data_IF_814671023331
#
_entry.id   IF_814671023331
#
_cell.length_a   1.000
_cell.length_b   1.000
_cell.length_c   1.000
_cell.angle_alpha   90.00
_cell.angle_beta   90.00
_cell.angle_gamma   90.00
#
_symmetry.space_group_name_H-M   'P 1'
#
loop_
_entity.id
_entity.type
_entity.pdbx_description
1 polymer ?
#
# COMPACT_ATOMS: atom_id res chain seq x y z
N UNK A 1 4.46 4.22 7.25
CA UNK A 1 4.91 6.02 7.85
C UNK A 1 3.35 6.79 7.72
N UNK A 2 3.01 6.84 8.88
CA UNK A 2 1.87 7.42 8.88
C UNK A 2 1.51 8.50 8.56
N UNK A 3 0.23 8.44 7.02
CA UNK A 3 -0.21 9.72 6.45
C UNK A 3 -1.59 10.79 7.67
N UNK A 4 -0.82 10.96 8.86
CA UNK A 4 -1.37 11.17 10.00
C UNK A 4 -1.82 13.04 10.10
N UNK A 5 -0.63 13.71 9.74
CA UNK A 5 -0.37 14.91 10.03
C UNK A 5 -1.60 15.42 8.97
N UNK A 6 -1.57 15.61 8.07
CA UNK A 6 -2.58 16.10 7.01
C UNK A 6 -3.82 15.99 7.07
N UNK A 7 -4.21 14.87 7.54
CA UNK A 7 -5.74 14.62 8.07
C UNK A 7 -6.22 15.54 9.08
N UNK A 8 -5.38 15.53 9.99
CA UNK A 8 -5.84 16.10 11.10
C UNK A 8 -6.21 17.86 10.70
N UNK A 9 -4.88 18.25 10.03
CA UNK A 9 -4.48 19.51 9.70
C UNK A 9 -5.43 19.66 8.70
N UNK A 10 -6.06 19.29 8.25
CA UNK A 10 -7.80 19.27 7.40
C UNK A 10 -8.57 19.42 7.98
N UNK A 11 -9.03 18.53 9.05
CA UNK A 11 -9.92 19.19 10.34
C UNK A 11 -10.00 20.21 10.84
N UNK A 12 -8.90 20.33 10.91
CA UNK A 12 -8.78 22.02 11.55
C UNK A 12 -8.90 23.26 11.15
N UNK A 13 -8.70 23.18 9.75
CA UNK A 13 -8.46 24.06 9.12
C UNK A 13 -10.48 24.33 8.55
N UNK A 14 -11.00 22.97 8.27
CA UNK A 14 -12.68 22.81 8.13
C UNK A 14 -13.28 23.79 9.20
N UNK A 15 -12.91 23.65 10.11
CA UNK A 15 -13.38 23.83 11.59
C UNK A 15 -13.09 25.17 11.61
N UNK A 16 -12.15 25.49 11.51
CA UNK A 16 -11.19 27.31 11.19
C UNK A 16 -12.01 28.53 10.43
N UNK A 17 -12.33 27.39 9.50
CA UNK A 17 -12.49 28.35 8.24
C UNK A 17 -14.47 28.82 7.90
N UNK A 18 -14.76 27.58 7.89
CA UNK A 18 -16.21 27.59 8.20
C UNK A 18 -16.88 27.81 8.53
N UNK A 19 -16.43 28.69 9.98
CA UNK A 19 -17.70 29.83 10.76
C UNK A 19 -17.70 31.43 10.47
N UNK A 20 -15.67 31.71 10.14
CA UNK A 20 -15.75 32.81 9.64
C UNK A 20 -16.02 33.31 8.37
N UNK A 21 -15.92 32.48 7.33
CA UNK A 21 -16.17 32.52 5.92
C UNK A 21 -17.65 33.00 5.74
N UNK A 22 -18.55 31.94 6.36
CA UNK A 22 -19.47 32.39 6.27
C UNK A 22 -19.86 33.48 7.06
N UNK A 23 -19.43 34.19 7.76
CA UNK A 23 -19.83 35.30 8.36
C UNK A 23 -18.99 36.77 7.51
N UNK A 24 -17.92 36.55 6.73
CA UNK A 24 -17.33 37.41 6.18
C UNK A 24 -17.88 37.58 4.82
N UNK A 25 -18.79 36.72 4.40
CA UNK A 25 -19.39 36.46 2.98
C UNK A 25 -20.39 37.35 3.09
N UNK A 26 -21.37 36.57 4.34
CA UNK A 26 -22.39 37.85 4.64
C UNK A 26 -22.16 39.06 5.11
N UNK A 27 -21.63 39.54 5.78
CA UNK A 27 -20.69 40.95 5.76
C UNK A 27 -20.28 41.94 4.43
N UNK A 28 -19.72 41.05 3.49
CA UNK A 28 -18.73 41.79 2.34
C UNK A 28 -20.46 41.78 1.00
N UNK A 29 -20.39 40.74 0.55
CA UNK A 29 -21.54 40.75 0.08
C UNK A 29 -23.03 41.37 0.51
N UNK A 30 -23.32 42.05 1.15
CA UNK A 30 -24.31 43.42 1.08
C UNK A 30 -23.67 44.69 0.53
N UNK A 31 -22.36 44.83 0.67
CA UNK A 31 -21.27 45.92 0.06
C UNK A 31 -21.63 45.63 -1.85
N UNK A 32 -21.54 45.06 -2.40
CA UNK A 32 -21.80 45.05 -3.95
C UNK A 32 -23.09 43.97 -4.31
N UNK A 33 -23.70 44.79 -5.25
CA UNK A 33 -24.99 44.33 -5.67
C UNK A 33 -24.51 43.00 -6.79
N UNK A 34 -23.84 43.05 -7.18
CA UNK A 34 -23.50 42.10 -8.53
C UNK A 34 -22.83 40.63 -7.69
N UNK A 35 -22.32 41.07 -6.74
CA UNK A 35 -21.58 39.31 -5.76
C UNK A 35 -22.84 38.85 -5.20
N UNK A 36 -23.96 40.19 -4.42
CA UNK A 36 -25.09 39.59 -4.15
C UNK A 36 -26.42 38.92 -5.20
N UNK A 37 -26.06 39.48 -6.62
CA UNK A 37 -27.01 39.10 -6.96
C UNK A 37 -26.72 37.11 -7.66
N UNK A 38 -25.22 37.28 -7.97
CA UNK A 38 -24.69 36.43 -8.18
C UNK A 38 -24.94 34.88 -6.60
N UNK A 39 -25.09 35.32 -5.63
CA UNK A 39 -25.02 34.37 -4.25
C UNK A 39 -26.86 34.43 -4.70
N UNK A 40 -27.60 34.95 -4.88
CA UNK A 40 -29.18 34.83 -5.19
C UNK A 40 -29.19 33.73 -5.63
N UNK A 41 -28.62 33.88 -6.72
CA UNK A 41 -28.93 32.94 -8.14
C UNK A 41 -28.64 31.70 -7.89
N UNK A 42 -27.09 31.77 -7.10
CA UNK A 42 -26.77 29.93 -6.82
C UNK A 42 -27.64 29.54 -5.10
N UNK A 43 -28.20 30.41 -4.50
CA UNK A 43 -28.96 30.19 -3.40
C UNK A 43 -30.43 29.35 -4.35
N UNK A 44 -30.80 30.31 -4.97
CA UNK A 44 -32.10 30.14 -5.94
C UNK A 44 -32.03 29.03 -6.50
N UNK A 45 -30.70 28.52 -7.29
CA UNK A 45 -30.98 27.13 -7.72
C UNK A 45 -30.46 26.01 -7.11
N UNK A 46 -29.71 26.47 -6.10
CA UNK A 46 -29.55 25.04 -5.28
C UNK A 46 -30.97 24.45 -4.53
N UNK A 47 -32.06 25.74 -4.18
CA UNK A 47 -33.16 25.38 -3.31
C UNK A 47 -33.59 24.51 -4.74
N UNK A 48 -33.91 25.15 -5.25
CA UNK A 48 -34.67 24.44 -6.82
C UNK A 48 -34.03 23.12 -7.23
N UNK A 49 -32.41 22.58 -7.32
CA UNK A 49 -32.40 21.17 -7.64
C UNK A 49 -32.92 20.80 -6.33
N UNK A 50 -32.49 20.33 -4.84
CA UNK A 50 -32.69 19.91 -4.25
C UNK A 50 -34.41 19.55 -3.73
N UNK A 51 -34.99 20.42 -3.74
CA UNK A 51 -36.48 20.40 -4.08
C UNK A 51 -37.33 19.56 -5.01
N UNK A 52 -36.63 19.47 -6.64
CA UNK A 52 -36.83 18.61 -7.72
C UNK A 52 -35.97 17.18 -7.97
N UNK A 53 -34.82 17.51 -7.07
CA UNK A 53 -34.16 15.86 -6.68
C UNK A 53 -35.28 15.41 -5.68
N UNK A 54 -35.30 15.67 -4.43
CA UNK A 54 -36.54 15.10 -3.54
C UNK A 54 -37.94 14.74 -4.09
N UNK A 55 -38.69 15.43 -4.48
CA UNK A 55 -39.79 15.18 -5.39
C UNK A 55 -39.30 14.32 -6.26
N UNK A 56 -38.37 14.27 -7.31
CA UNK A 56 -38.10 12.98 -8.39
C UNK A 56 -37.81 12.03 -7.42
N UNK A 57 -36.97 11.95 -6.88
CA UNK A 57 -36.48 10.24 -5.86
C UNK A 57 -37.96 9.81 -5.17
N UNK A 58 -38.66 10.73 -4.61
CA UNK A 58 -40.23 10.11 -4.41
C UNK A 58 -41.36 10.01 -5.36
N UNK A 59 -40.73 9.61 -6.73
CA UNK A 59 -41.54 9.68 -7.17
C UNK A 59 -42.69 10.60 -8.11
N UNK A 60 -42.50 11.37 -7.49
CA UNK A 60 -43.52 12.59 -8.40
C UNK A 60 -43.28 13.36 -9.17
N UNK A 61 -44.39 14.08 -9.95
CA UNK A 61 -43.71 15.13 -10.75
C UNK A 61 -43.86 16.62 -10.59
N UNK A 62 -43.07 17.52 -10.89
CA UNK A 62 -42.68 19.01 -9.72
C UNK A 62 -43.19 19.73 -10.65
N UNK A 63 -44.49 20.54 -9.51
CA UNK A 63 -45.53 21.15 -10.48
C UNK A 63 -44.90 22.43 -10.53
N UNK A 64 -44.57 23.13 -9.47
CA UNK A 64 -43.98 24.42 -9.37
C UNK A 64 -42.89 24.49 -7.70
N UNK A 65 -41.73 24.91 -7.93
CA UNK A 65 -41.06 25.69 -7.16
C UNK A 65 -41.36 26.93 -6.40
N UNK A 66 -41.57 27.16 -5.33
CA UNK A 66 -41.62 28.69 -4.49
C UNK A 66 -40.58 29.25 -4.61
N UNK A 67 -40.09 30.50 -5.00
CA UNK A 67 -38.70 31.60 -4.42
C UNK A 67 -38.77 31.36 -3.24
N UNK A 68 -37.29 31.66 -2.72
CA UNK A 68 -36.89 32.14 -1.36
C UNK A 68 -36.79 33.31 -1.35
N UNK A 69 -37.34 33.64 -0.31
CA UNK A 69 -36.69 35.11 0.31
C UNK A 69 -35.58 35.29 0.05
N UNK A 70 -35.27 36.43 -0.78
CA UNK A 70 -34.07 37.24 -1.01
C UNK A 70 -32.69 36.98 0.01
N UNK A 71 -33.13 37.11 1.45
CA UNK A 71 -32.22 37.02 2.32
C UNK A 71 -32.11 35.92 2.73
N UNK A 72 -33.09 34.67 2.39
CA UNK A 72 -32.54 33.51 3.06
C UNK A 72 -31.98 33.10 1.90
N UNK A 73 -32.05 33.21 0.18
CA UNK A 73 -31.09 32.77 -0.89
C UNK A 73 -29.94 33.48 -0.90
N UNK A 74 -29.77 34.31 0.07
CA UNK A 74 -28.42 35.07 -0.30
C UNK A 74 -27.52 34.05 0.85
N UNK A 75 -28.26 34.12 2.35
CA UNK A 75 -27.53 32.89 3.01
C UNK A 75 -26.76 31.90 2.41
N UNK A 76 -28.06 31.19 1.91
CA UNK A 76 -27.72 29.81 1.17
C UNK A 76 -26.96 29.40 0.48
N UNK A 77 -26.91 30.34 -0.80
CA UNK A 77 -25.48 30.98 -1.51
C UNK A 77 -24.09 31.09 -1.04
N UNK A 78 -24.09 31.79 0.63
CA UNK A 78 -23.03 31.73 1.12
C UNK A 78 -22.48 31.00 1.48
N UNK A 79 -23.41 29.81 2.51
CA UNK A 79 -23.08 28.53 2.95
C UNK A 79 -22.65 27.74 2.02
N UNK A 80 -22.86 27.43 0.81
CA UNK A 80 -22.60 26.53 -0.38
C UNK A 80 -21.38 27.14 -0.98
N UNK A 81 -20.86 28.52 -0.96
CA UNK A 81 -20.04 28.85 -1.45
C UNK A 81 -18.63 28.64 -0.67
N UNK A 82 -18.92 28.50 0.67
CA UNK A 82 -17.78 28.41 1.65
C UNK A 82 -17.94 27.16 2.06
N UNK A 83 -18.54 26.34 2.03
CA UNK A 83 -18.40 24.64 1.50
C UNK A 83 -17.36 24.33 0.99
N UNK A 84 -17.87 24.72 -0.52
CA UNK A 84 -17.21 24.67 -1.75
C UNK A 84 -16.25 24.82 -1.81
N UNK A 85 -15.59 25.62 -0.92
CA UNK A 85 -14.10 26.31 -1.18
C UNK A 85 -13.40 25.10 -0.27
N UNK A 86 -13.83 25.27 0.81
CA UNK A 86 -13.26 23.88 1.81
C UNK A 86 -12.99 22.58 1.07
N UNK A 87 -14.31 21.68 0.29
CA UNK A 87 -13.83 21.02 -0.10
C UNK A 87 -12.95 21.02 -1.69
N UNK A 88 -12.72 22.14 -2.34
CA UNK A 88 -12.33 22.09 -3.09
C UNK A 88 -10.41 22.19 -2.56
N UNK A 89 -10.52 22.71 -1.59
CA UNK A 89 -9.08 22.90 -0.63
C UNK A 89 -8.80 21.25 -0.39
N UNK A 90 -9.57 21.13 0.24
CA UNK A 90 -9.40 19.48 0.89
C UNK A 90 -8.64 18.43 -0.03
N UNK A 91 -9.99 18.71 -1.28
CA UNK A 91 -9.63 17.66 -2.23
C UNK A 91 -8.59 17.70 -3.23
N UNK A 92 -7.81 19.54 -3.17
CA UNK A 92 -6.31 19.88 -4.11
C UNK A 92 -5.33 18.86 -2.85
N UNK A 93 -5.58 19.28 -1.65
CA UNK A 93 -4.66 18.59 -0.64
C UNK A 93 -4.15 17.21 -1.28
N UNK A 94 -5.46 16.67 -1.07
CA UNK A 94 -5.67 14.68 -1.58
C UNK A 94 -5.21 14.34 -2.47
N UNK A 95 -5.07 15.33 -3.49
CA UNK A 95 -4.86 14.98 -4.96
C UNK A 95 -3.05 15.26 -5.16
N UNK A 96 -2.61 15.96 -4.52
CA UNK A 96 -1.36 16.86 -4.16
C UNK A 96 -0.49 15.21 -3.48
N UNK A 97 -1.40 14.68 -2.38
CA UNK A 97 -0.40 13.86 -1.79
C UNK A 97 -0.52 12.46 -2.86
N UNK A 98 -1.80 12.64 -3.43
CA UNK A 98 -1.82 11.07 -4.35
C UNK A 98 -0.43 11.12 -5.53
N UNK A 99 -0.46 12.30 -5.95
CA UNK A 99 0.91 12.55 -6.93
C UNK A 99 1.41 12.19 -6.46
N UNK A 100 2.04 13.27 -5.44
CA UNK A 100 3.54 12.80 -4.57
C UNK A 100 3.98 11.29 -3.81
N UNK A 101 2.57 10.70 -3.73
CA UNK A 101 2.81 9.41 -2.84
C UNK A 101 3.28 8.08 -4.25
N UNK A 102 2.56 8.70 -5.18
CA UNK A 102 2.73 7.76 -6.55
C UNK A 102 3.76 7.75 -7.26
N UNK A 103 5.20 8.55 -7.32
CA UNK A 103 6.11 8.89 -7.44
C UNK A 103 7.04 7.93 -6.65
N UNK A 104 6.73 7.72 -5.25
CA UNK A 104 7.65 6.88 -3.93
C UNK A 104 7.50 5.55 -4.28
N UNK A 105 6.30 4.93 -4.49
CA UNK A 105 5.60 3.67 -4.69
C UNK A 105 6.30 2.99 -5.93
N UNK A 106 5.88 4.17 -7.37
CA UNK A 106 7.05 3.64 -8.43
C UNK A 106 8.43 3.47 -8.41
N UNK A 107 9.09 3.61 -7.78
CA UNK A 107 10.62 3.53 -7.30
C UNK A 107 10.45 2.79 -6.43
N UNK A 108 9.91 2.52 -5.70
CA UNK A 108 9.99 1.21 -4.77
C UNK A 108 9.63 -0.16 -5.55
N UNK A 109 8.64 -0.17 -6.26
CA UNK A 109 8.25 -1.22 -7.12
C UNK A 109 9.28 -1.38 -8.10
N UNK A 110 9.81 -0.37 -8.85
CA UNK A 110 11.29 -0.29 -9.85
C UNK A 110 12.24 -1.38 -8.90
N UNK A 111 12.28 -0.36 -7.97
CA UNK A 111 13.82 -1.62 -7.25
C UNK A 111 13.40 -2.85 -6.70
N UNK A 112 12.45 -3.42 -6.42
CA UNK A 112 11.82 -4.72 -6.38
C UNK A 112 12.14 -5.06 -7.36
N UNK A 113 11.81 -5.14 -8.35
CA UNK A 113 11.96 -5.34 -9.71
C UNK A 113 12.98 -6.17 -10.54
N UNK A 114 13.98 -4.64 -9.58
CA UNK A 114 15.34 -5.28 -9.93
C UNK A 114 16.04 -6.17 -9.49
N UNK A 115 16.12 -5.69 -8.14
CA UNK A 115 16.07 -7.45 -7.36
C UNK A 115 15.61 -9.00 -7.66
N UNK A 116 14.28 -8.97 -8.03
CA UNK A 116 14.32 -10.07 -8.48
C UNK A 116 14.81 -10.69 -9.80
N UNK A 117 14.86 -9.89 -10.89
CA UNK A 117 16.11 -9.55 -12.07
C UNK A 117 17.48 -10.23 -11.77
N UNK A 118 17.51 -9.68 -10.80
CA UNK A 118 19.09 -9.80 -9.96
C UNK A 118 19.16 -11.20 -9.33
N UNK A 119 18.23 -11.59 -8.69
CA UNK A 119 18.11 -13.08 -8.21
C UNK A 119 17.57 -14.06 -9.25
N UNK A 120 16.78 -13.86 -10.17
CA UNK A 120 16.65 -14.54 -11.49
C UNK A 120 17.88 -14.93 -12.28
N UNK A 121 18.87 -14.37 -12.39
CA UNK A 121 19.93 -14.41 -13.11
C UNK A 121 21.31 -15.21 -12.60
N UNK A 122 20.69 -14.82 -10.80
CA UNK A 122 22.05 -16.01 -9.97
C UNK A 122 21.40 -17.10 -9.97
N UNK A 123 20.13 -17.36 -9.91
CA UNK A 123 19.40 -18.97 -10.62
C UNK A 123 19.96 -19.27 -11.36
N UNK A 124 20.04 -18.60 -12.47
CA UNK A 124 20.00 -19.08 -13.93
C UNK A 124 21.49 -19.64 -13.68
N UNK A 125 22.65 -18.56 -13.35
CA UNK A 125 24.30 -19.01 -13.12
C UNK A 125 24.29 -20.15 -12.19
N UNK A 126 23.51 -20.67 -11.28
CA UNK A 126 23.80 -21.60 -10.15
C UNK A 126 22.96 -23.05 -11.11
N UNK A 127 22.29 -22.92 -11.77
CA UNK A 127 21.56 -23.82 -13.13
C UNK A 127 22.37 -24.21 -13.56
N UNK A 128 23.15 -23.62 -14.76
CA UNK A 128 24.32 -23.78 -15.59
C UNK A 128 25.45 -24.63 -14.42
N UNK A 129 25.62 -24.25 -13.73
CA UNK A 129 27.11 -25.00 -12.95
C UNK A 129 26.62 -25.91 -12.46
N UNK A 130 25.34 -26.50 -12.00
CA UNK A 130 24.97 -27.62 -11.47
C UNK A 130 24.58 -28.88 -12.83
N UNK A 131 24.07 -28.36 -14.11
CA UNK A 131 24.76 -29.17 -15.04
C UNK A 131 25.55 -29.66 -15.86
N UNK A 132 26.71 -28.77 -15.79
CA UNK A 132 27.81 -29.28 -16.10
C UNK A 132 28.29 -29.75 -15.30
N UNK A 133 27.85 -30.08 -13.49
CA UNK A 133 28.79 -31.32 -13.18
C UNK A 133 27.80 -32.69 -13.13
N UNK A 134 26.88 -32.47 -13.55
CA UNK A 134 25.77 -34.02 -13.64
C UNK A 134 26.50 -34.43 -14.99
N UNK A 135 26.68 -33.55 -16.13
CA UNK A 135 27.51 -33.88 -17.07
C UNK A 135 28.91 -34.47 -16.67
N UNK A 136 29.50 -33.64 -15.72
CA UNK A 136 30.49 -34.60 -15.36
C UNK A 136 30.54 -35.94 -14.95
N UNK A 137 29.24 -36.39 -13.41
CA UNK A 137 29.17 -37.23 -12.96
C UNK A 137 28.55 -38.40 -13.90
N UNK A 138 27.99 -37.80 -14.88
CA UNK A 138 27.29 -38.57 -15.45
C UNK A 138 28.61 -39.81 -17.15
N UNK A 139 29.58 -38.42 -17.10
CA UNK A 139 30.80 -38.99 -18.06
C UNK A 139 31.53 -39.70 -17.23
N UNK A 140 31.47 -39.80 -15.74
CA UNK A 140 32.26 -40.90 -14.71
C UNK A 140 31.60 -41.96 -14.68
N UNK A 141 30.01 -42.07 -14.77
CA UNK A 141 29.45 -43.03 -14.03
C UNK A 141 29.26 -44.15 -15.58
N UNK A 142 29.22 -42.74 -16.63
CA UNK A 142 29.41 -44.54 -17.78
C UNK A 142 30.81 -45.01 -17.69
N UNK A 143 32.08 -44.04 -18.15
CA UNK A 143 33.51 -44.53 -17.64
C UNK A 143 33.96 -46.04 -17.00
N UNK A 144 33.06 -45.28 -15.44
CA UNK A 144 33.33 -46.49 -14.28
C UNK A 144 32.10 -47.65 -14.42
N UNK A 145 31.48 -47.71 -15.19
CA UNK A 145 30.12 -48.74 -14.97
C UNK A 145 30.86 -49.77 -14.81
N UNK A 146 31.87 -50.22 -15.30
CA UNK A 146 32.28 -51.67 -15.47
C UNK A 146 32.92 -52.42 -13.92
N UNK A 147 33.54 -51.15 -13.18
CA UNK A 147 34.39 -51.29 -11.97
C UNK A 147 33.63 -50.71 -10.70
N UNK A 148 31.83 -50.24 -11.25
CA UNK A 148 31.54 -49.40 -10.08
C UNK A 148 30.37 -50.89 -9.66
N UNK A 149 30.00 -51.75 -11.07
CA UNK A 149 28.99 -52.83 -10.99
C UNK A 149 30.00 -54.03 -10.05
N UNK A 150 30.83 -54.20 -10.07
CA UNK A 150 31.33 -55.27 -9.37
C UNK A 150 31.82 -56.57 -10.61
N UNK A 151 30.80 -56.18 -11.86
CA UNK A 151 31.09 -57.33 -12.74
C UNK A 151 32.64 -57.37 -13.57
N UNK A 152 33.37 -56.77 -13.47
CA UNK A 152 34.89 -57.13 -14.21
C UNK A 152 36.00 -57.41 -12.78
N UNK A 153 36.76 -58.49 -12.81
CA UNK A 153 37.64 -58.67 -12.00
C UNK A 153 38.55 -58.06 -13.07
N UNK A 154 39.15 -56.60 -11.92
CA UNK A 154 40.26 -56.01 -12.83
C UNK A 154 40.21 -55.04 -13.34
N UNK A 155 39.17 -54.63 -13.31
CA UNK A 155 38.88 -53.16 -14.27
C UNK A 155 39.11 -51.82 -13.10
N UNK A 156 40.48 -51.55 -13.71
CA UNK A 156 40.75 -50.30 -13.21
C UNK A 156 40.02 -48.63 -13.39
N UNK A 157 40.20 -48.33 -12.05
CA UNK A 157 39.29 -47.05 -11.58
C UNK A 157 39.78 -46.16 -12.40
N UNK A 158 39.60 -45.48 -13.06
CA UNK A 158 39.83 -44.61 -14.13
C UNK A 158 39.32 -42.99 -12.95
N UNK A 159 40.56 -42.25 -12.42
CA UNK A 159 40.14 -41.43 -11.78
C UNK A 159 39.20 -39.77 -12.63
N UNK A 160 38.53 -39.30 -12.58
CA UNK A 160 37.67 -38.08 -13.04
C UNK A 160 39.02 -36.78 -13.51
N UNK A 161 39.19 -36.66 -14.60
CA UNK A 161 39.60 -35.73 -15.53
C UNK A 161 39.09 -34.07 -14.88
N UNK A 162 38.10 -33.60 -14.73
CA UNK A 162 37.64 -32.92 -14.27
C UNK A 162 37.16 -32.98 -12.83
N UNK A 163 37.52 -32.35 -11.96
CA UNK A 163 36.88 -31.98 -10.61
C UNK A 163 36.37 -30.61 -10.57
N UNK A 164 35.00 -30.38 -10.68
CA UNK A 164 34.06 -28.88 -10.92
C UNK A 164 34.67 -28.14 -9.48
N UNK A 165 35.14 -27.25 -8.82
CA UNK A 165 35.30 -27.27 -7.36
C UNK A 165 34.40 -26.65 -6.53
N UNK A 166 33.93 -27.23 -5.36
CA UNK A 166 32.68 -26.94 -4.75
C UNK A 166 32.92 -25.30 -4.42
N UNK A 167 32.61 -24.42 -5.28
CA UNK A 167 32.69 -23.19 -4.64
C UNK A 167 31.76 -23.17 -3.72
N UNK A 168 31.53 -22.63 -2.34
CA UNK A 168 30.99 -22.18 -1.84
C UNK A 168 30.78 -20.62 -1.45
N UNK A 169 31.88 -20.66 -2.01
CA UNK A 169 31.66 -18.59 -1.78
C UNK A 169 31.09 -17.86 -3.00
N UNK A 170 30.65 -18.29 -4.32
CA UNK A 170 29.68 -17.40 -4.70
C UNK A 170 28.72 -17.38 -3.97
N UNK A 171 27.93 -18.14 -2.64
CA UNK A 171 26.93 -17.89 -1.71
C UNK A 171 27.26 -16.30 -1.07
N UNK A 172 27.38 -15.30 -1.69
CA UNK A 172 27.26 -13.95 -1.26
C UNK A 172 26.06 -13.99 -0.10
N UNK A 173 25.92 -14.18 0.91
CA UNK A 173 25.08 -14.39 2.30
C UNK A 173 25.09 -12.92 2.33
N UNK A 174 25.08 -11.29 1.65
CA UNK A 174 24.41 -10.16 1.80
C UNK A 174 23.76 -9.70 0.86
N UNK A 175 22.76 -10.87 0.50
CA UNK A 175 21.75 -10.90 -0.09
C UNK A 175 20.20 -11.98 0.61
N UNK A 176 20.59 -12.62 1.54
CA UNK A 176 19.60 -13.71 2.47
C UNK A 176 18.50 -12.31 3.05
N UNK A 177 17.61 -12.58 3.30
CA UNK A 177 16.60 -11.84 4.55
C UNK A 177 17.39 -12.55 5.42
N UNK A 178 17.42 -11.67 6.04
CA UNK A 178 17.80 -12.21 7.70
C UNK A 178 17.35 -13.15 8.18
N UNK A 179 17.93 -14.27 8.34
CA UNK A 179 16.87 -15.26 8.59
C UNK A 179 16.49 -16.01 9.65
N UNK A 180 14.77 -15.34 10.02
CA UNK A 180 13.62 -15.23 10.50
C UNK A 180 13.79 -16.41 11.81
N UNK A 181 14.14 -16.16 12.48
CA UNK A 181 14.73 -17.33 14.03
C UNK A 181 13.76 -17.57 14.52
N UNK A 182 12.44 -18.12 13.64
CA UNK A 182 10.97 -18.24 14.14
C UNK A 182 11.45 -19.78 14.16
N UNK A 183 12.67 -20.58 14.03
CA UNK A 183 12.33 -21.86 13.81
C UNK A 183 13.48 -21.89 15.16
N UNK A 184 13.14 -22.35 16.01
CA UNK A 184 14.29 -22.74 17.26
C UNK A 184 15.58 -23.81 17.06
N UNK A 185 16.45 -23.19 16.64
CA UNK A 185 17.36 -24.67 16.43
C UNK A 185 18.36 -25.37 17.19
N UNK A 186 17.63 -25.24 18.79
CA UNK A 186 18.13 -26.42 19.78
C UNK A 186 16.76 -27.00 20.58
N UNK A 187 16.73 -28.39 20.99
CA UNK A 187 15.85 -28.91 21.80
C UNK A 187 15.91 -28.14 23.17
N UNK A 188 17.34 -27.43 23.35
CA UNK A 188 16.73 -26.44 25.02
C UNK A 188 15.86 -24.94 24.57
N UNK A 189 15.54 -24.69 23.39
CA UNK A 189 14.96 -23.68 23.64
C UNK A 189 13.26 -23.96 23.69
N UNK A 190 12.60 -24.67 23.22
CA UNK A 190 11.69 -25.20 22.82
C UNK A 190 11.15 -24.81 24.58
N UNK A 191 11.84 -25.85 25.59
CA UNK A 191 11.68 -26.11 26.84
C UNK A 191 11.09 -24.40 27.68
N UNK A 192 12.26 -23.59 26.97
CA UNK A 192 12.28 -22.07 27.84
C UNK A 192 10.37 -21.57 27.26
N UNK A 193 10.37 -21.33 26.21
CA UNK A 193 9.28 -20.44 25.31
C UNK A 193 8.21 -21.76 26.11
N UNK A 194 7.59 -22.77 26.46
CA UNK A 194 6.71 -23.19 27.02
C UNK A 194 6.92 -23.32 29.22
N UNK A 195 7.73 -22.80 29.40
CA UNK A 195 7.67 -22.08 30.62
C UNK A 195 7.54 -20.81 30.65
N UNK A 196 8.09 -20.18 29.56
CA UNK A 196 6.96 -18.62 29.84
C UNK A 196 5.59 -18.33 29.60
N UNK A 197 5.39 -19.22 28.51
CA UNK A 197 3.59 -19.34 28.39
C UNK A 197 2.87 -19.27 29.42
N UNK A 198 3.80 -20.52 30.51
CA UNK A 198 2.69 -20.62 31.51
C UNK A 198 2.87 -19.41 32.54
N UNK A 199 3.41 -18.87 32.70
CA UNK A 199 2.83 -17.58 33.70
C UNK A 199 1.72 -16.56 33.12
N UNK A 200 1.87 -16.67 31.86
CA UNK A 200 0.91 -15.12 31.06
C UNK A 200 -0.65 -16.44 31.44
N UNK A 201 -0.63 -17.77 31.58
CA UNK A 201 -1.98 -18.13 31.80
C UNK A 201 -2.80 -18.18 33.00
N UNK A 202 -1.56 -17.81 33.98
CA UNK A 202 -1.84 -18.12 35.29
C UNK A 202 -2.58 -16.35 36.05
N UNK A 203 -2.05 -15.41 34.94
CA UNK A 203 -2.64 -13.75 35.01
C UNK A 203 -4.02 -13.72 34.06
N UNK A 204 -4.39 -14.91 33.47
CA UNK A 204 -5.69 -14.46 32.63
C UNK A 204 -7.17 -14.63 32.94
N UNK A 205 -6.64 -15.46 33.95
CA UNK A 205 -8.09 -16.66 34.86
C UNK A 205 -8.37 -16.43 36.12
N UNK A 206 -8.22 -15.57 37.30
CA UNK A 206 -8.56 -15.47 38.39
C UNK A 206 -9.35 -16.20 39.43
N UNK A 207 -10.34 -17.72 38.68
CA UNK A 207 -11.45 -18.06 39.53
C UNK A 207 -10.80 -19.53 39.01
N UNK A 208 -10.69 -20.36 39.81
CA UNK A 208 -11.43 -21.82 40.38
C UNK A 208 -11.43 -21.63 41.85
#
# INVERSE_FOLDING_TARGET
MAPLPLAKLGGLLIKTLSKPVAKRIKSQMVKYDSTRNSLIWVGQSTHAITTRMTIWSSGYKVRSINKLEEGEALSRGADILSESFIFFVSGAIVVYEYHRSSEKEKKKEAERLQKIRDDASILQAKLISLDERLGALEEYAKANRKSILGLGIGAEYVEPKVVVPIDNNGIDRRGLPEEDNRFPNSPSDVTKNVQQSSWVWKWLWPFR
#
